data_IF_883207157345
#
_entry.id   IF_883207157345
#
_cell.length_a   1.000
_cell.length_b   1.000
_cell.length_c   1.000
_cell.angle_alpha   90.00
_cell.angle_beta   90.00
_cell.angle_gamma   90.00
#
_symmetry.space_group_name_H-M   'P 1'
#
loop_
_entity.id
_entity.type
_entity.pdbx_description
1 polymer ?
#
# COMPACT_ATOMS: atom_id res chain seq x y z
N UNK A 1 -0.37 25.60 -27.40
CA UNK A 1 -1.59 25.55 -27.33
C UNK A 1 -1.75 23.98 -26.21
N UNK A 2 -1.85 23.88 -25.23
CA UNK A 2 -2.25 22.44 -24.41
C UNK A 2 -3.26 21.57 -24.78
N UNK A 3 -3.33 21.62 -25.95
CA UNK A 3 -4.49 20.48 -25.91
C UNK A 3 -4.47 19.53 -25.71
N UNK A 4 -4.78 19.10 -23.98
CA UNK A 4 -5.53 17.63 -23.62
C UNK A 4 -4.51 16.21 -23.99
N UNK A 5 -3.72 16.10 -23.35
CA UNK A 5 -3.57 14.64 -22.92
C UNK A 5 -4.38 14.57 -22.47
N UNK A 6 -5.43 13.17 -23.10
CA UNK A 6 -6.51 12.75 -22.59
C UNK A 6 -6.18 12.37 -21.41
N UNK A 7 -5.98 12.72 -19.88
CA UNK A 7 -6.13 12.33 -18.30
C UNK A 7 -7.11 11.30 -18.42
N UNK A 8 -6.80 9.91 -18.55
CA UNK A 8 -7.93 8.96 -18.64
C UNK A 8 -8.89 8.99 -17.22
N UNK A 9 -9.08 9.99 -16.39
CA UNK A 9 -9.92 10.49 -15.67
C UNK A 9 -10.15 11.84 -15.61
N UNK A 10 -11.04 12.04 -16.72
CA UNK A 10 -11.46 13.61 -16.56
C UNK A 10 -12.27 13.97 -15.57
N UNK A 11 -12.76 15.32 -15.30
CA UNK A 11 -13.54 15.29 -14.13
C UNK A 11 -15.11 15.29 -14.19
N UNK A 12 -15.10 14.95 -15.68
CA UNK A 12 -16.70 14.58 -16.11
C UNK A 12 -16.73 13.12 -15.74
N UNK A 13 -15.74 12.16 -15.96
CA UNK A 13 -15.84 10.70 -15.62
C UNK A 13 -15.62 10.70 -13.79
N UNK A 14 -15.42 11.60 -13.36
CA UNK A 14 -14.79 11.37 -12.14
C UNK A 14 -16.49 11.31 -11.10
N UNK A 15 -17.46 12.64 -11.73
CA UNK A 15 -18.15 12.71 -11.67
C UNK A 15 -19.57 11.42 -11.46
N UNK A 16 -19.11 11.04 -12.97
CA UNK A 16 -19.99 9.64 -12.88
C UNK A 16 -19.41 8.59 -12.50
N UNK A 17 -18.33 8.53 -11.90
CA UNK A 17 -17.87 7.55 -11.18
C UNK A 17 -18.33 8.09 -9.79
N UNK A 18 -17.96 8.86 -9.11
CA UNK A 18 -18.67 9.33 -7.54
C UNK A 18 -20.33 9.62 -7.70
N UNK A 19 -20.55 9.87 -8.66
CA UNK A 19 -21.79 10.37 -9.02
C UNK A 19 -22.15 11.97 -8.00
N UNK A 20 -21.20 12.41 -7.83
CA UNK A 20 -21.31 13.90 -7.03
C UNK A 20 -20.78 15.08 -8.36
N UNK A 21 -21.70 15.80 -8.25
CA UNK A 21 -21.46 17.17 -9.23
C UNK A 21 -20.35 18.21 -8.67
N UNK A 22 -20.34 17.94 -7.43
CA UNK A 22 -19.11 18.66 -6.48
C UNK A 22 -18.08 17.75 -5.83
N UNK A 23 -17.23 17.49 -6.69
CA UNK A 23 -15.66 16.49 -6.70
C UNK A 23 -14.79 17.37 -4.78
N UNK A 24 -14.85 18.45 -4.94
CA UNK A 24 -14.73 19.01 -3.42
C UNK A 24 -15.20 18.41 -2.61
N UNK A 25 -16.33 17.85 -2.61
CA UNK A 25 -17.06 16.76 -1.41
C UNK A 25 -16.98 15.69 -1.42
N UNK A 26 -16.03 15.40 -2.12
CA UNK A 26 -15.68 13.15 -2.67
C UNK A 26 -14.11 13.49 -1.24
N UNK A 27 -15.14 11.94 -0.97
CA UNK A 27 -13.86 11.70 0.28
C UNK A 27 -13.54 10.60 0.32
N UNK A 28 -14.34 9.79 -0.25
CA UNK A 28 -14.09 8.04 -1.12
C UNK A 28 -13.93 7.79 -2.35
N UNK A 29 -13.16 7.53 -3.09
CA UNK A 29 -13.50 6.87 -4.17
C UNK A 29 -13.06 5.29 -4.76
N UNK A 30 -13.66 4.64 -5.27
CA UNK A 30 -13.10 3.32 -5.66
C UNK A 30 -13.24 3.06 -7.14
N UNK A 31 -12.25 2.34 -7.98
CA UNK A 31 -12.42 2.15 -9.05
C UNK A 31 -11.69 1.24 -9.18
N UNK A 32 -11.43 0.35 -10.69
CA UNK A 32 -10.71 -0.06 -11.42
C UNK A 32 -10.22 0.37 -12.70
N UNK A 33 -8.87 -0.07 -12.54
CA UNK A 33 -7.96 1.07 -13.21
C UNK A 33 -6.87 -0.25 -14.22
N UNK A 34 -6.45 0.07 -15.50
CA UNK A 34 -4.92 -0.68 -16.08
C UNK A 34 -4.49 0.82 -16.88
N UNK A 35 -3.17 0.55 -15.94
CA UNK A 35 -2.11 1.49 -16.24
C UNK A 35 -0.83 1.44 -17.21
N UNK A 36 -1.03 0.42 -17.55
CA UNK A 36 -0.60 -0.36 -18.67
C UNK A 36 -0.91 0.38 -20.15
N UNK A 37 -2.14 0.62 -20.43
CA UNK A 37 -2.66 1.46 -21.55
C UNK A 37 -3.02 3.33 -21.26
N UNK A 38 -3.03 3.64 -20.19
CA UNK A 38 -3.48 4.80 -19.86
C UNK A 38 -2.78 5.16 -17.94
N UNK A 39 -2.01 7.12 -18.17
CA UNK A 39 -1.79 7.52 -17.26
C UNK A 39 -2.94 8.05 -16.50
N UNK A 40 -3.14 8.00 -14.74
CA UNK A 40 -4.30 8.36 -14.61
C UNK A 40 -3.80 9.79 -14.23
N UNK A 41 -2.93 10.20 -14.37
CA UNK A 41 -1.95 11.65 -14.15
C UNK A 41 -2.66 12.31 -12.66
N UNK A 42 -2.46 13.38 -12.77
CA UNK A 42 -2.96 14.07 -11.38
C UNK A 42 -4.63 14.54 -10.75
N UNK A 43 -5.24 13.06 -11.24
CA UNK A 43 -5.85 13.26 -10.89
C UNK A 43 -6.56 13.54 -9.63
N UNK A 44 -5.88 13.39 -8.75
CA UNK A 44 -5.94 14.09 -7.37
C UNK A 44 -6.04 15.33 -7.15
N UNK A 45 -5.75 16.52 -7.89
CA UNK A 45 -6.36 17.65 -8.27
C UNK A 45 -7.67 18.20 -8.39
N UNK A 46 -8.43 17.28 -8.79
CA UNK A 46 -9.64 17.31 -9.09
C UNK A 46 -10.62 17.04 -8.00
N UNK A 47 -10.22 16.06 -7.19
CA UNK A 47 -10.17 15.62 -6.05
C UNK A 47 -9.64 16.00 -4.35
N UNK A 48 -9.30 17.58 -4.38
CA UNK A 48 -8.39 17.99 -3.13
C UNK A 48 -9.06 17.16 -1.60
N UNK A 49 -9.80 16.67 -1.10
CA UNK A 49 -10.55 16.35 -0.09
C UNK A 49 -10.27 14.57 0.12
N UNK A 50 -10.05 13.74 -0.87
CA UNK A 50 -10.23 12.80 -0.90
C UNK A 50 -8.83 11.84 -0.02
N UNK A 51 -9.65 10.98 0.98
CA UNK A 51 -9.05 10.40 1.84
C UNK A 51 -9.08 8.82 1.78
N UNK A 52 -9.57 8.28 1.17
CA UNK A 52 -10.09 6.66 1.25
C UNK A 52 -9.85 6.63 -0.43
N UNK A 53 -8.89 5.89 -1.16
CA UNK A 53 -8.43 5.23 -2.59
C UNK A 53 -8.78 3.76 -2.33
N UNK A 54 -9.88 3.29 -3.30
CA UNK A 54 -9.94 1.86 -3.62
C UNK A 54 -9.75 1.43 -4.64
N UNK A 55 -8.37 0.68 -5.23
CA UNK A 55 -8.25 0.61 -6.62
C UNK A 55 -7.86 -1.08 -6.86
N UNK A 56 -8.48 -1.88 -5.71
CA UNK A 56 -8.62 -3.26 -5.57
C UNK A 56 -8.80 -4.46 -7.24
N UNK A 57 -8.29 -5.27 -7.49
CA UNK A 57 -8.04 -5.79 -8.47
C UNK A 57 -7.69 -4.67 -10.00
N UNK A 58 -7.25 -3.84 -9.49
CA UNK A 58 -6.64 -3.12 -10.62
C UNK A 58 -5.14 -3.62 -11.53
N UNK A 59 -4.82 -2.56 -12.55
CA UNK A 59 -3.68 -3.16 -13.09
C UNK A 59 -2.84 -2.09 -13.05
N UNK A 60 -1.98 -1.51 -12.00
CA UNK A 60 -1.07 -0.99 -11.35
C UNK A 60 0.86 -0.93 -11.44
N UNK A 61 1.26 -0.74 -13.13
CA UNK A 61 2.26 -0.66 -13.30
C UNK A 61 3.35 -0.24 -12.02
N UNK A 62 3.20 1.17 -11.41
CA UNK A 62 3.51 1.77 -10.08
C UNK A 62 2.74 2.76 -9.74
N UNK A 63 3.00 2.97 -8.42
CA UNK A 63 2.21 3.50 -7.55
C UNK A 63 2.38 5.04 -7.70
N UNK A 64 3.39 5.73 -8.71
CA UNK A 64 3.85 6.50 -9.35
C UNK A 64 2.55 7.12 -10.47
N UNK A 65 1.82 5.82 -10.83
CA UNK A 65 0.75 6.14 -11.71
C UNK A 65 -0.17 7.00 -11.11
N UNK A 66 -0.81 7.12 -9.80
CA UNK A 66 -1.57 7.54 -9.15
C UNK A 66 -1.23 9.04 -8.59
N UNK A 67 -0.08 9.65 -9.36
CA UNK A 67 0.79 10.76 -9.09
C UNK A 67 1.51 11.50 -8.30
N UNK A 68 1.07 12.98 -7.53
CA UNK A 68 1.77 13.63 -6.26
C UNK A 68 0.73 14.50 -5.86
N UNK A 69 -0.58 14.35 -6.32
CA UNK A 69 -1.83 15.33 -5.81
C UNK A 69 -2.29 14.47 -5.04
N UNK A 70 -2.35 13.43 -4.66
CA UNK A 70 -2.83 12.69 -3.50
C UNK A 70 -2.88 13.06 -2.27
N UNK A 71 -2.56 14.29 -1.52
CA UNK A 71 -1.82 14.41 0.03
C UNK A 71 -2.82 14.74 1.35
N UNK A 72 -4.04 14.44 0.78
CA UNK A 72 -4.52 13.80 2.38
C UNK A 72 -5.13 12.45 2.29
N UNK A 73 -4.63 12.00 1.26
CA UNK A 73 -4.94 10.58 1.28
C UNK A 73 -4.09 10.07 3.03
N UNK A 74 -5.38 8.88 3.28
CA UNK A 74 -5.33 8.36 4.42
C UNK A 74 -4.90 6.90 4.42
N UNK A 75 -6.02 6.24 3.65
CA UNK A 75 -6.50 4.94 3.22
C UNK A 75 -6.19 4.88 1.88
N UNK A 76 -5.38 3.90 1.15
CA UNK A 76 -4.88 2.95 0.03
C UNK A 76 -4.96 1.52 0.12
N UNK A 77 -6.56 0.88 -0.64
CA UNK A 77 -6.50 -0.18 -1.01
C UNK A 77 -5.57 -0.98 -2.65
N UNK A 78 -5.01 -1.46 -2.97
CA UNK A 78 -4.52 -2.19 -3.98
C UNK A 78 -4.39 -3.44 -4.22
N UNK A 79 -4.92 -4.03 -3.46
CA UNK A 79 -5.20 -5.39 -3.58
C UNK A 79 -5.35 -5.99 -4.72
N UNK A 80 -4.48 -7.39 -5.10
CA UNK A 80 -4.42 -8.00 -6.52
C UNK A 80 -4.17 -7.13 -7.32
N UNK A 81 -3.20 -5.45 -7.05
CA UNK A 81 -2.82 -5.35 -8.32
C UNK A 81 -1.83 -4.89 -9.35
N UNK A 82 -1.18 -6.55 -9.30
CA UNK A 82 0.31 -6.80 -9.39
C UNK A 82 1.40 -5.88 -9.47
N UNK A 83 1.63 -5.24 -8.54
CA UNK A 83 2.69 -4.62 -8.09
C UNK A 83 3.87 -5.45 -7.83
N UNK A 84 5.06 -4.71 -8.26
CA UNK A 84 6.28 -5.46 -8.07
C UNK A 84 7.03 -4.75 -6.84
N UNK A 85 6.85 -3.84 -6.82
CA UNK A 85 7.06 -2.50 -5.39
C UNK A 85 6.62 -1.53 -5.54
N UNK A 86 6.75 -0.71 -4.36
CA UNK A 86 5.80 0.38 -3.93
C UNK A 86 6.40 1.84 -4.41
N UNK A 87 6.97 1.85 -4.98
CA UNK A 87 7.91 3.33 -6.27
C UNK A 87 7.00 4.31 -6.24
N UNK A 88 7.18 5.22 -5.49
CA UNK A 88 6.25 6.45 -5.32
C UNK A 88 5.07 6.93 -4.55
N UNK A 89 5.03 5.70 -3.32
CA UNK A 89 4.52 5.43 -1.95
C UNK A 89 4.58 6.52 -1.44
N UNK A 90 5.83 7.21 -1.08
CA UNK A 90 6.34 8.63 -0.20
C UNK A 90 5.33 9.56 -1.37
N UNK A 91 4.99 9.75 -2.18
CA UNK A 91 4.13 11.33 -2.11
C UNK A 91 3.04 11.16 -1.43
N UNK A 92 2.42 10.24 -1.11
CA UNK A 92 1.34 9.84 -0.29
C UNK A 92 1.60 9.57 1.37
N UNK A 93 2.52 10.83 2.02
CA UNK A 93 3.16 11.04 3.00
C UNK A 93 2.16 11.17 4.02
N UNK A 94 0.88 11.49 3.99
CA UNK A 94 -0.42 11.37 5.09
C UNK A 94 -0.90 10.04 5.33
N UNK A 95 -0.68 8.82 4.72
CA UNK A 95 -1.17 7.53 4.64
C UNK A 95 -0.85 6.76 5.83
N UNK A 96 -1.96 6.20 5.97
CA UNK A 96 -2.03 5.60 7.74
C UNK A 96 -2.33 4.53 7.85
N UNK A 97 -3.13 3.73 6.60
CA UNK A 97 -3.58 2.74 6.59
C UNK A 97 -3.17 2.39 4.87
N UNK A 98 -2.40 1.26 4.48
CA UNK A 98 -2.11 0.81 3.39
C UNK A 98 -2.63 -0.72 3.17
N UNK A 99 -3.18 -0.89 1.96
CA UNK A 99 -3.25 -2.96 2.20
C UNK A 99 -3.33 -2.79 0.25
N UNK A 100 -2.17 -3.96 0.55
CA UNK A 100 -1.44 -4.12 -0.44
C UNK A 100 -1.21 -5.75 -0.41
N UNK A 101 -2.22 -6.52 -0.15
CA UNK A 101 -2.36 -7.64 -0.26
C UNK A 101 -2.59 -8.51 -1.70
N UNK A 102 -1.66 -9.58 -1.87
CA UNK A 102 -2.00 -10.41 -3.16
C UNK A 102 -1.15 -9.73 -4.03
N UNK A 103 -0.49 -9.32 -4.11
CA UNK A 103 0.81 -8.64 -4.85
C UNK A 103 2.34 -9.29 -5.13
N UNK A 104 2.96 -8.41 -5.80
CA UNK A 104 4.15 -9.09 -5.80
C UNK A 104 5.65 -8.90 -5.09
N UNK A 105 5.17 -7.70 -3.81
CA UNK A 105 6.35 -6.82 -3.46
C UNK A 105 7.62 -8.21 -2.77
N UNK A 106 8.73 -7.50 -2.51
CA UNK A 106 9.87 -8.23 -1.62
C UNK A 106 10.62 -7.33 -1.31
N UNK A 107 10.64 -5.78 -1.72
CA UNK A 107 11.57 -5.02 -1.17
C UNK A 107 10.41 -3.83 -0.28
N UNK A 108 10.70 -3.57 1.13
CA UNK A 108 9.87 -2.57 1.90
C UNK A 108 10.67 -1.64 1.81
N UNK A 109 11.83 -0.92 1.53
CA UNK A 109 12.82 0.12 1.74
C UNK A 109 11.68 1.30 1.44
N UNK A 110 10.71 1.48 0.58
CA UNK A 110 9.93 2.60 0.28
C UNK A 110 8.62 3.01 1.52
N UNK A 111 8.69 1.94 2.20
CA UNK A 111 7.26 2.50 3.18
C UNK A 111 8.26 3.37 4.07
N UNK A 112 9.84 3.13 4.74
CA UNK A 112 10.41 4.19 5.27
C UNK A 112 10.12 5.66 5.33
N UNK A 113 9.23 6.27 4.67
CA UNK A 113 8.70 7.57 4.18
C UNK A 113 7.39 7.99 4.53
N UNK A 114 6.64 6.88 5.65
CA UNK A 114 5.21 6.77 5.72
C UNK A 114 4.76 6.83 7.43
N UNK A 115 5.39 7.95 7.37
CA UNK A 115 5.51 8.15 9.26
C UNK A 115 4.61 7.74 9.82
N UNK A 116 3.42 8.34 9.01
CA UNK A 116 1.76 8.13 10.26
C UNK A 116 1.23 6.85 9.41
N UNK A 117 2.12 6.19 8.89
CA UNK A 117 1.40 4.19 8.55
C UNK A 117 1.06 3.89 10.09
N UNK A 118 -0.17 3.33 10.61
CA UNK A 118 -0.94 2.47 11.60
C UNK A 118 -1.00 1.50 11.46
N UNK A 119 -1.68 1.02 10.13
CA UNK A 119 -2.04 -0.46 9.41
C UNK A 119 -1.45 -0.91 8.12
N UNK A 120 -0.66 -1.66 8.30
CA UNK A 120 0.25 -2.61 6.81
C UNK A 120 -0.85 -3.40 6.99
N UNK A 121 -1.12 -3.86 5.18
CA UNK A 121 -1.71 -5.48 5.50
C UNK A 121 -0.59 -5.55 3.71
N UNK A 122 -0.07 -6.77 3.88
CA UNK A 122 1.10 -7.28 2.68
C UNK A 122 1.29 -9.08 3.02
N UNK A 123 -0.28 -9.53 2.97
CA UNK A 123 -0.67 -10.77 2.93
C UNK A 123 -0.52 -11.44 1.27
N UNK A 124 0.05 -12.32 1.20
CA UNK A 124 0.43 -12.71 0.31
C UNK A 124 1.18 -11.92 -0.63
N UNK A 125 2.29 -11.43 -0.37
CA UNK A 125 3.06 -11.02 -1.10
C UNK A 125 4.58 -12.00 -1.09
N UNK A 126 6.04 -11.56 -1.72
CA UNK A 126 6.96 -12.03 -2.03
C UNK A 126 8.04 -11.71 -1.07
N UNK A 127 8.09 -11.57 0.14
CA UNK A 127 8.93 -11.26 1.12
C UNK A 127 9.83 -12.27 1.96
N UNK A 128 10.37 -12.72 1.07
CA UNK A 128 11.68 -13.69 1.69
C UNK A 128 12.48 -13.06 2.37
N UNK A 129 12.97 -12.19 3.13
CA UNK A 129 14.21 -12.17 3.89
C UNK A 129 13.60 -11.15 4.90
N UNK A 130 13.78 -12.10 6.21
CA UNK A 130 12.88 -11.38 7.48
C UNK A 130 13.87 -10.11 7.82
N UNK A 131 15.05 -9.68 7.20
CA UNK A 131 15.94 -8.49 7.29
C UNK A 131 14.97 -7.12 6.89
N UNK A 132 14.08 -7.62 5.78
CA UNK A 132 13.12 -6.37 5.28
C UNK A 132 12.61 -5.82 6.47
N UNK A 133 12.06 -6.32 7.85
CA UNK A 133 10.95 -5.66 8.62
C UNK A 133 11.94 -4.04 9.11
N UNK A 134 13.04 -4.76 9.33
CA UNK A 134 13.58 -3.22 9.81
C UNK A 134 13.55 -2.36 9.11
N UNK A 135 12.61 -2.18 7.96
CA UNK A 135 12.11 -0.84 7.56
C UNK A 135 11.11 -0.71 7.93
N UNK A 136 10.10 -1.78 8.06
CA UNK A 136 8.84 -1.23 9.55
C UNK A 136 9.44 -0.92 10.35
N UNK A 137 9.95 -1.08 11.17
CA UNK A 137 10.59 -0.84 12.77
C UNK A 137 11.16 0.69 12.29
N UNK A 138 11.22 1.61 11.53
CA UNK A 138 11.31 3.15 11.21
C UNK A 138 9.75 3.59 11.12
N UNK A 139 8.72 2.92 10.86
CA UNK A 139 7.56 3.48 11.03
C UNK A 139 6.73 3.40 12.62
N UNK A 140 7.26 4.22 13.32
CA UNK A 140 6.87 4.20 14.82
C UNK A 140 5.69 4.01 15.23
N UNK A 141 4.66 4.37 13.98
CA UNK A 141 2.91 4.52 14.26
C UNK A 141 2.25 3.18 14.01
N UNK A 142 3.42 2.21 13.19
CA UNK A 142 2.81 0.83 13.17
C UNK A 142 2.40 0.11 13.94
N UNK A 143 0.86 -0.62 14.19
CA UNK A 143 0.27 -0.96 15.16
C UNK A 143 -0.14 -2.31 14.87
N UNK A 144 -0.17 -2.23 13.41
CA UNK A 144 -1.39 -3.57 12.86
C UNK A 144 -0.65 -4.20 11.55
N UNK A 145 -0.23 -5.35 11.72
CA UNK A 145 1.12 -5.38 10.94
C UNK A 145 0.22 -7.14 10.27
N UNK A 146 0.54 -7.00 8.79
CA UNK A 146 -0.12 -8.63 8.11
C UNK A 146 0.82 -8.85 7.27
N UNK A 147 1.63 -10.15 6.94
CA UNK A 147 2.49 -10.48 6.41
C UNK A 147 2.08 -11.96 5.97
N UNK A 148 1.03 -12.85 6.80
CA UNK A 148 0.44 -13.74 5.93
C UNK A 148 0.96 -14.30 4.69
N UNK A 149 1.01 -15.88 4.00
CA UNK A 149 1.45 -15.94 3.16
C UNK A 149 2.49 -15.32 2.52
N UNK A 150 3.72 -14.82 3.49
CA UNK A 150 5.20 -14.52 2.55
C UNK A 150 5.87 -15.95 2.89
N UNK A 151 7.25 -15.72 1.99
CA UNK A 151 8.06 -16.44 2.29
C UNK A 151 8.76 -16.36 4.05
N UNK A 152 9.19 -15.23 4.18
CA UNK A 152 9.30 -15.06 5.74
C UNK A 152 8.07 -16.04 6.79
N UNK A 153 7.33 -16.26 6.14
CA UNK A 153 6.46 -17.13 7.46
C UNK A 153 7.37 -18.67 7.34
N UNK A 154 7.61 -19.34 6.50
CA UNK A 154 8.23 -20.67 6.44
C UNK A 154 10.12 -20.66 6.82
N UNK A 155 10.88 -19.77 6.42
CA UNK A 155 12.23 -19.45 6.68
C UNK A 155 12.59 -18.36 6.90
N UNK A 156 13.71 -17.18 7.85
CA UNK A 156 13.74 -16.09 7.47
C UNK A 156 14.44 -15.46 6.66
N UNK A 157 15.47 -16.62 5.23
CA UNK A 157 15.79 -16.09 4.37
C UNK A 157 16.05 -17.24 3.12
N UNK A 158 16.26 -17.02 2.15
CA UNK A 158 16.30 -17.73 1.29
C UNK A 158 17.82 -19.07 1.25
N UNK A 159 18.83 -18.39 2.06
CA UNK A 159 19.46 -18.93 2.67
C UNK A 159 19.77 -20.30 3.64
N UNK A 160 18.78 -19.63 4.43
CA UNK A 160 18.42 -20.72 5.66
C UNK A 160 17.81 -21.95 5.16
N UNK A 161 18.20 -22.75 6.35
CA UNK A 161 17.02 -24.56 5.94
C UNK A 161 16.03 -23.91 6.61
N UNK A 162 15.20 -24.97 6.36
CA UNK A 162 14.01 -25.25 7.00
C UNK A 162 13.67 -25.76 8.22
N UNK A 163 13.47 -24.53 9.15
CA UNK A 163 13.81 -25.13 10.79
C UNK A 163 12.02 -25.81 11.01
N UNK A 164 12.17 -26.60 11.71
CA UNK A 164 10.41 -26.77 12.00
C UNK A 164 10.16 -25.98 13.07
N UNK A 165 10.71 -25.34 13.83
CA UNK A 165 10.57 -24.53 14.95
C UNK A 165 10.53 -22.49 14.77
N UNK A 166 10.78 -22.69 13.50
CA UNK A 166 11.00 -21.27 13.02
C UNK A 166 9.87 -20.44 13.37
N UNK A 167 10.14 -19.47 14.21
CA UNK A 167 8.75 -18.74 14.57
C UNK A 167 8.61 -17.48 14.04
N UNK A 168 8.30 -16.85 12.68
CA UNK A 168 8.38 -16.01 12.10
C UNK A 168 7.74 -14.81 12.78
N UNK A 169 6.70 -14.83 13.63
CA UNK A 169 6.42 -13.80 14.55
C UNK A 169 7.10 -12.79 15.94
N UNK A 170 8.21 -14.17 16.03
CA UNK A 170 9.17 -13.53 17.21
C UNK A 170 10.29 -12.95 16.30
N UNK A 171 10.38 -13.37 15.23
CA UNK A 171 11.91 -13.01 14.47
C UNK A 171 11.08 -11.15 13.94
N UNK A 172 9.63 -11.44 13.69
CA UNK A 172 9.13 -9.39 13.42
C UNK A 172 9.04 -8.76 14.23
N UNK A 173 8.55 -9.01 16.23
CA UNK A 173 8.79 -8.61 16.84
C UNK A 173 9.65 -7.97 16.94
N UNK A 174 11.27 -8.63 16.63
CA UNK A 174 12.47 -8.24 17.04
C UNK A 174 12.85 -6.78 16.38
N UNK A 175 11.87 -6.71 15.10
CA UNK A 175 12.30 -5.50 14.36
C UNK A 175 11.35 -4.48 14.33
N UNK A 176 10.26 -4.94 15.37
CA UNK A 176 9.21 -4.12 14.95
C UNK A 176 8.15 -4.05 16.31
N UNK A 177 9.01 -3.79 17.70
CA UNK A 177 8.81 -4.19 18.63
C UNK A 177 7.54 -3.30 19.93
N UNK A 178 7.16 -2.24 18.96
CA UNK A 178 5.99 -1.53 19.29
C UNK A 178 4.47 -1.81 18.59
N UNK A 179 4.77 -2.98 17.67
CA UNK A 179 3.63 -3.52 17.21
C UNK A 179 2.34 -3.99 18.45
N UNK A 180 1.30 -4.05 18.10
CA UNK A 180 -0.01 -4.04 18.69
C UNK A 180 -0.76 -5.35 18.12
N UNK A 181 -0.46 -5.86 16.48
CA UNK A 181 -1.17 -7.04 16.26
C UNK A 181 -0.45 -7.43 14.83
N UNK A 182 -0.41 -8.62 15.02
CA UNK A 182 0.77 -9.27 13.75
C UNK A 182 -0.36 -10.19 13.32
N UNK A 183 -0.89 -10.41 11.95
CA UNK A 183 -1.91 -11.48 11.43
C UNK A 183 -3.62 -11.54 11.90
N UNK A 184 -3.53 -10.35 12.72
CA UNK A 184 -4.96 -10.26 12.79
C UNK A 184 -4.83 -10.87 14.76
N UNK A 185 -3.55 -11.14 15.33
CA UNK A 185 -3.47 -11.61 16.78
C UNK A 185 -2.46 -10.50 17.73
N UNK A 186 -3.07 -10.42 18.86
CA UNK A 186 -2.07 -9.42 19.76
C UNK A 186 -0.22 -10.21 19.66
N UNK A 187 0.20 -8.81 19.46
CA UNK A 187 1.35 -9.12 19.46
C UNK A 187 1.87 -9.25 21.02
N UNK A 188 1.65 -9.27 22.10
CA UNK A 188 1.47 -10.10 23.34
C UNK A 188 1.54 -11.32 23.21
N UNK A 189 0.57 -12.03 22.45
CA UNK A 189 0.36 -13.32 22.12
C UNK A 189 1.23 -14.26 21.45
N UNK A 190 1.82 -13.63 20.47
CA UNK A 190 2.20 -14.52 19.25
C UNK A 190 3.95 -14.23 19.90
#
# INVERSE_FOLDING_TARGET
GELLMDEYLSPRKLKALTGVDDLQRVKALEMRVDTRENSLGNFGAYLPNLRELKLNNSLLVSVRDLGTTLSHLRVLWMAHCGLSDLDGISSCGSLKELYVAYNNISDLSQLTWLDQLEVLDLEGNNIEDISQMQYLGLCCKLSHLTVEGNLICLKPNAESAEEPDYNYRAEVKKFIPHLEYLDEIPASQT
#
